data_IF_183327525086
#
_entry.id   IF_183327525086
#
_cell.length_a   1.000
_cell.length_b   1.000
_cell.length_c   1.000
_cell.angle_alpha   90.00
_cell.angle_beta   90.00
_cell.angle_gamma   90.00
#
_symmetry.space_group_name_H-M   'P 1'
#
loop_
_entity.id
_entity.type
_entity.pdbx_description
1 polymer ?
#
# COMPACT_ATOMS: atom_id res chain seq x y z
N UNK A 1 -14.27 -25.28 -69.89
CA UNK A 1 -14.28 -23.98 -69.46
C UNK A 1 -15.67 -24.40 -68.70
N UNK A 2 -15.93 -24.70 -68.11
CA UNK A 2 -17.11 -24.35 -67.01
C UNK A 2 -16.94 -23.44 -65.72
N UNK A 3 -18.26 -22.88 -65.52
CA UNK A 3 -18.31 -21.68 -64.81
C UNK A 3 -18.31 -21.68 -63.37
N UNK A 4 -17.40 -21.45 -62.50
CA UNK A 4 -17.58 -21.58 -61.12
C UNK A 4 -19.03 -21.14 -60.92
N UNK A 5 -19.91 -21.76 -59.39
CA UNK A 5 -20.71 -21.29 -59.03
C UNK A 5 -20.51 -20.98 -57.89
N UNK A 6 -21.49 -19.32 -57.32
CA UNK A 6 -21.11 -18.42 -56.39
C UNK A 6 -20.62 -18.93 -54.72
N UNK A 7 -20.02 -18.21 -54.39
CA UNK A 7 -19.82 -18.73 -53.07
C UNK A 7 -20.75 -18.29 -52.02
N UNK A 8 -21.10 -19.89 -51.18
CA UNK A 8 -21.57 -19.54 -50.32
C UNK A 8 -21.98 -18.87 -49.04
N UNK A 9 -23.11 -17.99 -48.76
CA UNK A 9 -22.94 -16.92 -47.40
C UNK A 9 -22.08 -17.41 -46.04
N UNK A 10 -21.43 -16.32 -45.54
CA UNK A 10 -21.05 -17.21 -44.00
C UNK A 10 -21.83 -16.95 -42.95
N UNK A 11 -21.39 -17.84 -41.79
CA UNK A 11 -22.97 -17.93 -41.37
C UNK A 11 -23.04 -16.57 -40.42
N UNK A 12 -24.27 -16.43 -40.78
CA UNK A 12 -24.81 -15.18 -39.99
C UNK A 12 -24.31 -14.91 -38.11
N UNK A 13 -23.62 -13.99 -38.12
CA UNK A 13 -22.67 -13.40 -36.74
C UNK A 13 -24.34 -13.71 -35.97
N UNK A 14 -24.31 -13.82 -35.17
CA UNK A 14 -25.17 -13.63 -34.09
C UNK A 14 -25.52 -12.39 -33.11
N UNK A 15 -26.34 -11.77 -33.20
CA UNK A 15 -26.56 -10.57 -33.20
C UNK A 15 -26.23 -10.21 -31.33
N UNK A 16 -25.49 -9.33 -31.42
CA UNK A 16 -24.71 -8.69 -30.69
C UNK A 16 -26.05 -7.96 -29.63
N UNK A 17 -26.35 -8.83 -28.65
CA UNK A 17 -26.74 -7.91 -27.43
C UNK A 17 -26.49 -6.95 -27.22
N UNK A 18 -27.27 -6.11 -27.49
CA UNK A 18 -27.07 -4.29 -26.64
C UNK A 18 -26.85 -4.55 -25.43
N UNK A 19 -25.83 -3.78 -24.66
CA UNK A 19 -24.91 -3.18 -23.55
C UNK A 19 -26.46 -3.21 -22.92
N UNK A 20 -27.01 -2.59 -23.07
CA UNK A 20 -28.35 -2.19 -22.57
C UNK A 20 -29.25 -3.66 -22.17
N UNK A 21 -29.32 -4.67 -23.03
CA UNK A 21 -29.98 -5.87 -22.84
C UNK A 21 -29.01 -6.74 -21.52
N UNK A 22 -27.65 -6.85 -21.56
CA UNK A 22 -26.85 -7.61 -20.88
C UNK A 22 -26.73 -6.62 -19.41
N UNK A 23 -27.36 -5.14 -19.58
CA UNK A 23 -27.17 -4.71 -18.11
C UNK A 23 -28.45 -5.00 -17.27
N UNK A 24 -29.32 -4.90 -18.41
CA UNK A 24 -30.85 -4.91 -17.62
C UNK A 24 -31.42 -6.59 -17.31
N UNK A 25 -30.30 -7.77 -17.87
CA UNK A 25 -30.14 -9.05 -17.43
C UNK A 25 -29.70 -9.06 -15.91
N UNK A 26 -28.28 -8.52 -15.95
CA UNK A 26 -27.70 -8.54 -14.72
C UNK A 26 -28.29 -7.77 -13.77
N UNK A 27 -28.74 -6.72 -13.81
CA UNK A 27 -30.04 -5.95 -12.83
C UNK A 27 -31.02 -6.72 -12.45
N UNK A 28 -32.00 -7.09 -13.12
CA UNK A 28 -33.00 -8.29 -13.38
C UNK A 28 -32.54 -9.63 -12.45
N UNK A 29 -31.06 -10.00 -12.41
CA UNK A 29 -30.29 -11.06 -11.61
C UNK A 29 -29.95 -10.58 -10.05
N UNK A 30 -29.84 -9.69 -10.13
CA UNK A 30 -28.99 -8.57 -9.15
C UNK A 30 -30.86 -8.44 -8.00
N UNK A 31 -31.56 -7.60 -8.63
CA UNK A 31 -32.95 -7.49 -8.16
C UNK A 31 -33.50 -8.71 -7.90
N UNK A 32 -34.09 -8.81 -6.64
CA UNK A 32 -35.02 -10.12 -6.53
C UNK A 32 -36.61 -9.49 -7.30
N UNK A 33 -36.55 -11.02 -7.90
CA UNK A 33 -38.07 -11.23 -9.04
C UNK A 33 -39.26 -10.44 -8.17
N UNK A 34 -39.97 -9.36 -8.64
CA UNK A 34 -41.08 -9.38 -7.74
C UNK A 34 -41.98 -9.91 -8.28
N UNK A 35 -42.24 -11.41 -8.08
CA UNK A 35 -42.82 -12.32 -8.93
C UNK A 35 -44.35 -11.88 -7.61
N UNK A 36 -45.28 -11.62 -7.84
CA UNK A 36 -46.35 -11.62 -7.40
C UNK A 36 -46.38 -10.95 -5.89
N UNK A 37 -47.84 -9.66 -5.99
CA UNK A 37 -48.42 -8.86 -5.27
C UNK A 37 -48.23 -9.42 -3.46
N UNK A 38 -46.86 -9.54 -2.93
CA UNK A 38 -46.68 -8.65 -1.89
C UNK A 38 -45.61 -7.88 -1.49
N UNK A 39 -46.32 -6.97 -0.57
CA UNK A 39 -45.71 -5.85 -0.39
C UNK A 39 -43.46 -5.97 -0.58
N UNK A 40 -43.20 -5.62 -1.46
CA UNK A 40 -41.62 -5.23 -1.74
C UNK A 40 -41.18 -5.29 -0.51
N UNK A 41 -40.18 -6.04 -0.53
CA UNK A 41 -39.34 -6.70 0.64
C UNK A 41 -38.05 -5.26 0.48
N UNK A 42 -38.22 -4.19 1.81
CA UNK A 42 -37.06 -3.21 2.02
C UNK A 42 -36.02 -3.50 1.05
N UNK A 43 -35.43 -2.68 0.12
CA UNK A 43 -34.16 -2.48 -0.84
C UNK A 43 -33.34 -3.11 0.10
N UNK A 44 -33.01 -2.63 1.30
CA UNK A 44 -32.32 -3.68 1.96
C UNK A 44 -32.15 -5.22 2.41
N UNK A 45 -33.26 -5.63 2.27
CA UNK A 45 -33.51 -6.66 2.51
C UNK A 45 -33.15 -7.38 0.86
N UNK A 46 -33.46 -6.85 -0.22
CA UNK A 46 -33.13 -7.32 -1.41
C UNK A 46 -31.79 -7.21 -2.04
N UNK A 47 -31.03 -6.03 -1.97
CA UNK A 47 -29.60 -6.07 -1.83
C UNK A 47 -28.66 -5.87 -0.71
N UNK A 48 -28.50 -6.23 0.16
CA UNK A 48 -27.91 -6.50 1.49
C UNK A 48 -26.26 -6.18 1.23
N UNK A 49 -26.15 -6.26 0.16
CA UNK A 49 -24.24 -6.35 -0.14
C UNK A 49 -24.17 -4.98 -0.87
N UNK A 50 -25.13 -4.19 -1.27
CA UNK A 50 -25.12 -2.96 -1.72
C UNK A 50 -25.10 -1.84 -0.09
N UNK A 51 -25.57 -2.26 0.65
CA UNK A 51 -25.46 -1.80 1.90
C UNK A 51 -24.17 -2.08 2.73
N UNK A 52 -23.37 -3.39 2.87
CA UNK A 52 -22.12 -3.54 3.04
C UNK A 52 -21.09 -2.25 2.46
N UNK A 53 -21.58 -2.23 1.15
CA UNK A 53 -20.39 -1.36 0.53
C UNK A 53 -20.75 -0.05 0.76
N UNK A 54 -22.47 0.77 0.49
CA UNK A 54 -22.27 1.95 0.94
C UNK A 54 -21.67 2.60 2.14
N UNK A 55 -22.05 1.34 3.51
CA UNK A 55 -21.44 1.48 4.94
C UNK A 55 -19.72 1.80 4.73
N UNK A 56 -19.07 0.75 3.87
CA UNK A 56 -17.77 0.48 4.32
C UNK A 56 -17.32 2.13 3.39
N UNK A 57 -18.11 2.83 2.30
CA UNK A 57 -18.06 3.57 1.65
C UNK A 57 -17.76 5.16 2.36
N UNK A 58 -19.07 5.32 3.56
CA UNK A 58 -19.48 6.17 3.97
C UNK A 58 -18.62 6.55 5.46
N UNK A 59 -18.39 4.98 6.01
CA UNK A 59 -17.31 4.87 7.16
C UNK A 59 -16.10 4.02 6.94
N UNK A 60 -15.19 4.20 6.62
CA UNK A 60 -14.10 2.61 6.43
C UNK A 60 -13.50 2.35 7.73
N UNK A 61 -13.59 2.78 8.81
CA UNK A 61 -13.01 1.99 9.79
C UNK A 61 -14.20 1.88 10.59
N UNK A 62 -15.57 1.91 10.55
CA UNK A 62 -16.38 1.25 11.69
C UNK A 62 -16.62 0.03 11.34
N UNK A 63 -17.14 -0.84 12.43
CA UNK A 63 -17.35 -1.72 12.82
C UNK A 63 -18.68 -2.22 12.73
N UNK A 64 -19.20 -2.74 11.87
CA UNK A 64 -20.81 -3.23 11.77
C UNK A 64 -21.31 -4.99 11.78
N UNK A 65 -21.12 -4.51 13.53
CA UNK A 65 -21.95 -6.15 14.10
C UNK A 65 -23.04 -6.83 13.50
N UNK A 66 -24.04 -5.71 12.90
CA UNK A 66 -25.06 -5.99 11.94
C UNK A 66 -25.01 -7.06 10.82
N UNK A 67 -23.53 -6.37 10.22
CA UNK A 67 -23.43 -6.87 8.88
C UNK A 67 -22.91 -8.46 8.95
N UNK A 68 -22.38 -8.89 10.51
CA UNK A 68 -21.71 -10.15 10.18
C UNK A 68 -22.48 -11.48 9.51
N UNK A 69 -23.67 -11.51 9.88
CA UNK A 69 -24.80 -12.24 9.61
C UNK A 69 -24.56 -12.68 7.72
N UNK A 70 -24.53 -11.85 7.18
CA UNK A 70 -24.34 -11.38 5.94
C UNK A 70 -23.05 -12.08 5.22
N UNK A 71 -22.09 -12.11 5.58
CA UNK A 71 -20.79 -12.81 5.26
C UNK A 71 -19.92 -12.58 6.78
N UNK A 72 -19.01 -14.01 6.76
CA UNK A 72 -17.71 -14.13 7.66
C UNK A 72 -16.64 -13.34 6.29
N UNK A 73 -16.42 -12.55 6.28
CA UNK A 73 -15.60 -11.89 4.84
C UNK A 73 -14.94 -10.88 5.34
N UNK A 74 -14.07 -10.45 4.97
CA UNK A 74 -13.11 -8.95 5.23
C UNK A 74 -13.66 -7.75 4.67
N UNK A 75 -13.27 -7.11 4.92
CA UNK A 75 -14.44 -5.57 4.40
C UNK A 75 -16.11 -5.82 4.21
N UNK A 76 -16.39 -6.81 5.19
CA UNK A 76 -18.18 -6.70 5.53
C UNK A 76 -18.54 -6.30 6.79
N UNK A 77 -18.08 -6.57 7.53
CA UNK A 77 -18.45 -6.20 9.05
C UNK A 77 -17.49 -5.64 9.58
N UNK A 78 -16.09 -5.77 9.42
CA UNK A 78 -15.16 -4.86 10.02
C UNK A 78 -13.88 -4.42 8.32
N UNK A 79 -13.45 -3.54 8.59
CA UNK A 79 -12.65 -3.08 7.31
C UNK A 79 -11.58 -4.11 7.08
N UNK A 80 -10.94 -4.61 6.40
CA UNK A 80 -10.20 -5.29 5.80
C UNK A 80 -8.37 -4.71 6.15
N UNK A 81 -7.83 -4.97 7.40
CA UNK A 81 -6.15 -4.94 8.04
C UNK A 81 -5.99 -6.21 8.11
N UNK A 82 -5.10 -6.72 7.01
CA UNK A 82 -4.09 -7.99 7.22
C UNK A 82 -3.16 -7.46 8.03
N UNK A 83 -2.62 -6.41 8.39
CA UNK A 83 -1.12 -5.78 8.83
C UNK A 83 -0.03 -6.22 7.72
N UNK A 84 0.94 -6.35 7.97
CA UNK A 84 1.81 -6.82 7.49
C UNK A 84 3.37 -7.01 8.96
N UNK A 85 4.37 -7.45 7.94
CA UNK A 85 5.53 -8.27 8.16
C UNK A 85 6.63 -8.42 7.54
N UNK A 86 7.87 -8.36 7.60
CA UNK A 86 9.10 -9.18 7.13
C UNK A 86 9.20 -10.44 7.68
N UNK A 87 9.88 -11.51 6.75
CA UNK A 87 10.29 -12.79 6.22
C UNK A 87 11.44 -12.37 5.93
N UNK A 88 12.63 -12.93 6.41
CA UNK A 88 13.55 -13.83 5.65
C UNK A 88 13.20 -14.75 4.49
N UNK A 89 13.70 -14.76 3.51
CA UNK A 89 13.54 -15.96 2.69
C UNK A 89 15.01 -16.26 2.28
N UNK A 90 15.29 -17.71 2.22
CA UNK A 90 16.68 -18.29 1.71
C UNK A 90 16.32 -19.25 0.89
N UNK A 91 16.81 -18.61 -0.35
CA UNK A 91 16.74 -19.64 -1.82
C UNK A 91 18.01 -20.61 -1.87
N UNK A 92 17.78 -21.53 -2.10
CA UNK A 92 19.32 -22.49 -2.46
C UNK A 92 19.62 -22.60 -3.80
N UNK A 93 20.65 -21.90 -4.86
CA UNK A 93 20.46 -22.40 -6.26
C UNK A 93 21.77 -23.36 -6.11
N UNK A 94 21.59 -24.94 -6.75
CA UNK A 94 22.20 -25.35 -6.94
C UNK A 94 23.21 -25.31 -8.98
N UNK A 95 24.24 -24.79 -8.66
CA UNK A 95 25.14 -24.39 -9.76
C UNK A 95 25.95 -26.14 -10.27
N UNK A 96 25.48 -26.36 -11.13
CA UNK A 96 25.51 -27.22 -12.53
C UNK A 96 27.23 -27.71 -12.27
N UNK A 97 27.71 -26.26 -13.06
CA UNK A 97 28.76 -26.07 -13.44
C UNK A 97 30.36 -25.93 -12.24
N UNK A 98 29.91 -25.37 -11.16
CA UNK A 98 30.89 -25.45 -10.73
C UNK A 98 30.74 -26.12 -9.21
N UNK A 99 31.88 -27.55 -9.85
CA UNK A 99 32.08 -29.08 -8.77
C UNK A 99 32.58 -28.43 -7.50
N UNK A 100 33.10 -27.33 -7.23
CA UNK A 100 34.07 -27.10 -5.76
C UNK A 100 33.04 -26.21 -5.37
N UNK A 101 32.22 -25.55 -5.33
CA UNK A 101 30.97 -24.48 -4.78
C UNK A 101 29.71 -25.05 -5.45
N UNK A 102 29.04 -26.52 -5.25
CA UNK A 102 27.70 -26.62 -6.07
C UNK A 102 26.49 -25.57 -5.91
N UNK A 103 26.75 -25.35 -4.70
CA UNK A 103 25.46 -24.69 -3.70
C UNK A 103 25.62 -23.42 -3.36
N UNK A 104 24.84 -21.88 -3.80
CA UNK A 104 24.74 -20.85 -3.69
C UNK A 104 23.54 -20.41 -3.38
N UNK A 105 23.72 -20.16 -1.83
CA UNK A 105 22.66 -19.44 -0.86
C UNK A 105 22.37 -18.14 -1.39
N UNK A 106 21.41 -17.60 -1.36
CA UNK A 106 20.59 -15.72 -1.54
C UNK A 106 19.73 -16.47 -0.35
N UNK A 107 19.85 -14.92 0.37
CA UNK A 107 18.58 -14.82 1.74
C UNK A 107 18.83 -13.20 0.85
N UNK A 108 17.73 -13.02 1.42
CA UNK A 108 16.80 -11.33 1.07
C UNK A 108 15.73 -11.42 2.00
N UNK A 109 15.29 -9.83 2.39
CA UNK A 109 14.06 -9.91 3.37
C UNK A 109 13.23 -9.51 2.50
N UNK A 110 11.65 -10.30 2.28
CA UNK A 110 10.55 -9.94 1.89
C UNK A 110 9.34 -9.44 2.45
N UNK A 111 8.80 -8.15 2.34
CA UNK A 111 7.58 -7.67 2.79
C UNK A 111 5.94 -8.51 2.73
N UNK A 112 5.76 -9.11 3.44
CA UNK A 112 4.77 -9.83 3.81
C UNK A 112 3.33 -9.23 4.08
N UNK A 113 2.14 -9.28 3.32
CA UNK A 113 0.96 -8.87 3.77
C UNK A 113 0.32 -9.75 3.80
N UNK A 114 -0.39 -11.05 4.83
CA UNK A 114 -1.21 -11.69 4.90
C UNK A 114 -2.39 -11.81 4.01
N UNK A 115 -2.88 -12.79 3.17
CA UNK A 115 -3.35 -12.71 2.70
C UNK A 115 -4.92 -13.93 3.43
N UNK A 116 -6.20 -13.26 4.07
CA UNK A 116 -7.10 -13.98 4.10
C UNK A 116 -7.99 -14.54 3.28
N UNK A 117 -8.23 -15.99 3.93
CA UNK A 117 -9.32 -16.70 2.98
C UNK A 117 -8.39 -16.87 1.06
N UNK A 118 -7.45 -17.22 1.35
CA UNK A 118 -6.83 -17.19 -0.15
C UNK A 118 -7.61 -18.46 -1.14
N UNK A 119 -7.73 -17.84 -2.00
CA UNK A 119 -8.72 -18.22 -3.04
C UNK A 119 -10.04 -18.35 -3.15
N UNK A 120 -10.25 -18.20 -1.62
CA UNK A 120 -12.14 -18.10 -1.23
C UNK A 120 -12.75 -16.60 -2.71
N UNK A 121 -13.55 -16.80 -3.14
CA UNK A 121 -14.51 -15.80 -3.90
C UNK A 121 -15.62 -15.05 -3.17
N UNK A 122 -15.10 -13.68 -2.98
CA UNK A 122 -16.26 -12.80 -1.74
C UNK A 122 -17.60 -13.55 -2.08
N UNK A 123 -18.36 -13.73 -1.13
CA UNK A 123 -20.01 -14.26 -1.36
C UNK A 123 -21.00 -13.24 -2.20
N UNK A 124 -20.60 -12.22 -2.74
CA UNK A 124 -21.23 -11.04 -3.78
C UNK A 124 -20.08 -10.46 -4.95
N UNK A 125 -20.19 -10.40 -6.06
CA UNK A 125 -19.06 -9.65 -6.72
C UNK A 125 -19.62 -8.03 -6.43
N UNK A 126 -20.83 -7.59 -5.80
CA UNK A 126 -20.85 -6.38 -4.99
C UNK A 126 -19.94 -5.74 -4.00
N UNK A 127 -19.30 -7.10 -3.58
CA UNK A 127 -18.53 -6.62 -2.22
C UNK A 127 -17.41 -5.76 -2.73
N UNK A 128 -17.10 -4.54 -3.29
CA UNK A 128 -16.06 -3.87 -3.86
C UNK A 128 -15.33 -3.70 -3.05
N UNK A 129 -15.35 -3.68 -1.66
CA UNK A 129 -14.19 -3.51 -0.38
C UNK A 129 -13.82 -4.71 -0.21
N UNK A 130 -14.16 -5.89 -0.60
CA UNK A 130 -13.55 -7.09 -0.33
C UNK A 130 -13.05 -7.84 -1.49
N UNK A 131 -12.83 -7.03 -2.92
CA UNK A 131 -12.69 -7.97 -3.68
C UNK A 131 -10.81 -8.04 -4.07
N UNK A 132 -10.53 -7.53 -3.03
CA UNK A 132 -8.67 -7.38 -3.21
C UNK A 132 -8.28 -8.45 -2.52
N UNK A 133 -9.07 -9.02 -1.11
CA UNK A 133 -8.83 -9.53 0.03
C UNK A 133 -8.11 -10.72 -0.53
N UNK A 134 -8.69 -11.57 -1.32
CA UNK A 134 -8.37 -13.00 -1.65
C UNK A 134 -7.14 -12.94 -2.36
N UNK A 135 -7.07 -12.05 -3.21
CA UNK A 135 -5.89 -12.31 -3.76
C UNK A 135 -4.51 -12.56 -3.45
N UNK A 136 -3.80 -13.75 -3.72
CA UNK A 136 -2.42 -13.99 -3.17
C UNK A 136 -1.51 -13.42 -3.51
N UNK A 137 -0.37 -13.26 -2.53
CA UNK A 137 0.67 -12.32 -2.71
C UNK A 137 1.32 -13.46 -4.18
N UNK A 138 1.46 -12.83 -5.21
CA UNK A 138 2.40 -13.20 -5.97
C UNK A 138 2.79 -12.54 -7.04
N UNK A 139 4.10 -12.02 -7.05
CA UNK A 139 4.73 -10.23 -7.65
C UNK A 139 4.18 -10.48 -9.00
N UNK A 140 4.48 -11.08 -10.57
CA UNK A 140 4.29 -10.89 -11.46
C UNK A 140 2.78 -11.50 -12.22
N UNK A 141 1.88 -12.25 -11.38
CA UNK A 141 0.77 -12.90 -12.31
C UNK A 141 -0.68 -11.55 -12.23
N UNK A 142 -0.31 -10.80 -10.84
CA UNK A 142 -1.30 -9.81 -10.71
C UNK A 142 -1.28 -8.37 -11.70
N UNK A 143 0.18 -8.31 -11.89
CA UNK A 143 0.77 -6.99 -12.08
C UNK A 143 0.10 -6.68 -13.72
N UNK A 144 -0.50 -7.85 -14.62
CA UNK A 144 -0.85 -7.12 -16.26
C UNK A 144 -2.36 -6.67 -16.24
N UNK A 145 -3.09 -7.24 -14.88
CA UNK A 145 -4.09 -6.71 -14.72
C UNK A 145 -4.67 -5.41 -14.21
N UNK A 146 -3.55 -4.72 -13.53
CA UNK A 146 -3.58 -3.59 -12.72
C UNK A 146 -2.45 -2.47 -13.61
N UNK A 147 -2.16 -2.65 -14.68
CA UNK A 147 -1.24 -1.76 -15.65
C UNK A 147 -2.17 -1.01 -16.40
N UNK A 148 -3.15 -1.55 -17.06
CA UNK A 148 -4.13 -1.32 -17.80
C UNK A 148 -5.52 -0.36 -17.02
N UNK A 149 -6.02 -0.80 -15.66
CA UNK A 149 -6.93 -0.99 -15.08
C UNK A 149 -6.84 -0.16 -13.94
N UNK A 150 -5.39 0.48 -13.30
CA UNK A 150 -5.25 0.54 -11.85
C UNK A 150 -5.99 1.97 -12.00
N UNK A 151 -6.04 2.70 -12.83
CA UNK A 151 -6.61 4.48 -12.91
C UNK A 151 -8.37 3.64 -12.46
N UNK A 152 -8.94 3.22 -13.32
CA UNK A 152 -10.07 2.67 -13.30
C UNK A 152 -10.64 2.18 -11.95
N UNK A 153 -9.87 1.57 -11.43
CA UNK A 153 -10.09 0.72 -10.11
C UNK A 153 -10.21 1.60 -8.90
N UNK A 154 -8.86 2.34 -8.58
CA UNK A 154 -9.03 3.94 -7.80
C UNK A 154 -9.98 4.60 -8.17
N UNK A 155 -10.50 4.77 -9.04
CA UNK A 155 -11.91 6.00 -9.55
C UNK A 155 -13.11 4.94 -8.87
N UNK A 156 -13.02 3.86 -8.26
CA UNK A 156 -14.65 2.83 -8.11
C UNK A 156 -14.40 3.08 -6.71
N UNK A 157 -12.82 3.74 -5.89
CA UNK A 157 -12.53 3.67 -4.42
C UNK A 157 -12.56 5.09 -3.94
N UNK A 158 -13.46 6.14 -4.41
CA UNK A 158 -12.59 7.85 -3.95
C UNK A 158 -12.61 7.91 -2.70
N UNK A 159 -13.49 7.16 -1.84
CA UNK A 159 -13.65 7.54 -0.48
C UNK A 159 -12.62 6.54 0.68
N UNK A 160 -12.63 5.46 -0.31
CA UNK A 160 -12.01 4.20 1.03
C UNK A 160 -11.28 3.28 -0.17
N UNK A 161 -10.38 3.85 -0.05
CA UNK A 161 -8.82 2.76 -1.50
C UNK A 161 -7.96 1.87 -0.55
N UNK A 162 -8.01 2.22 0.90
CA UNK A 162 -7.59 1.09 1.46
C UNK A 162 -7.60 -0.21 1.07
N UNK A 163 -8.28 -1.09 1.09
CA UNK A 163 -8.40 -2.65 0.23
C UNK A 163 -7.40 -2.71 -0.59
N UNK A 164 -7.38 -1.61 -1.83
CA UNK A 164 -6.93 -1.67 -2.67
C UNK A 164 -5.66 -1.32 -2.53
N UNK A 165 -5.24 0.06 -1.77
CA UNK A 165 -3.68 0.38 -1.06
C UNK A 165 -3.28 -1.16 -0.92
N UNK A 166 -3.42 -1.88 0.04
CA UNK A 166 -3.40 -3.05 0.38
C UNK A 166 -2.58 -4.57 -0.27
N UNK A 167 -3.55 -4.51 -1.29
CA UNK A 167 -3.19 -5.22 -2.68
C UNK A 167 -1.93 -4.89 -3.03
N UNK A 168 -1.64 -3.79 -3.66
CA UNK A 168 -0.65 -2.79 -3.92
C UNK A 168 0.51 -2.85 -3.53
N UNK A 169 0.22 -2.47 -2.45
CA UNK A 169 1.86 -3.00 -1.23
C UNK A 169 2.47 -4.39 -1.40
N UNK A 170 1.14 -5.56 -1.69
CA UNK A 170 1.12 -6.65 -1.71
C UNK A 170 2.08 -6.96 -2.64
N UNK A 171 1.37 -6.57 -3.84
CA UNK A 171 1.87 -6.84 -5.32
C UNK A 171 3.02 -6.34 -5.76
N UNK A 172 3.50 -4.60 -5.61
CA UNK A 172 4.10 -4.22 -6.28
C UNK A 172 5.83 -4.31 -4.94
N UNK A 173 5.67 -4.68 -3.63
CA UNK A 173 6.85 -3.94 -3.00
C UNK A 173 7.06 -5.24 -1.98
N UNK A 174 6.61 -6.40 -2.76
CA UNK A 174 7.31 -7.91 -1.81
C UNK A 174 8.73 -7.74 -2.05
N UNK A 175 9.37 -7.03 -2.56
CA UNK A 175 11.23 -6.99 -2.40
C UNK A 175 11.38 -5.45 -2.47
N UNK A 176 12.14 -5.15 -2.38
CA UNK A 176 13.29 -4.13 -2.45
C UNK A 176 13.50 -3.57 -3.95
N UNK A 177 13.54 -4.16 -5.06
CA UNK A 177 13.62 -4.58 -5.95
C UNK A 177 12.52 -4.35 -7.13
N UNK A 178 12.26 -3.13 -7.90
CA UNK A 178 11.17 -2.81 -8.66
C UNK A 178 11.66 -3.04 -10.32
N UNK A 179 10.39 -3.86 -10.82
CA UNK A 179 10.71 -4.36 -12.56
C UNK A 179 9.58 -3.30 -13.01
N UNK A 180 10.39 -3.08 -14.34
CA UNK A 180 9.23 -1.90 -15.46
C UNK A 180 8.15 -1.62 -15.18
N UNK A 181 7.01 -2.84 -15.34
CA UNK A 181 5.41 -2.69 -15.08
C UNK A 181 5.32 -2.55 -13.64
N UNK A 182 5.82 -2.89 -12.64
CA UNK A 182 5.85 -3.06 -11.30
C UNK A 182 5.65 -1.00 -10.66
N UNK A 183 6.61 -0.35 -11.46
CA UNK A 183 7.09 0.69 -11.64
C UNK A 183 6.17 1.29 -12.17
N UNK A 184 5.99 0.95 -13.75
CA UNK A 184 4.48 2.39 -13.96
C UNK A 184 3.19 2.14 -13.23
N UNK A 185 3.18 0.47 -12.47
CA UNK A 185 1.36 0.74 -11.59
C UNK A 185 2.19 1.81 -10.59
N UNK A 186 3.13 1.76 -9.72
CA UNK A 186 3.64 2.54 -9.30
C UNK A 186 3.19 4.02 -9.17
N UNK A 187 4.21 4.53 -10.21
CA UNK A 187 3.88 5.72 -10.43
C UNK A 187 2.53 6.61 -10.80
N UNK A 188 1.72 5.22 -11.46
CA UNK A 188 0.34 5.87 -11.69
C UNK A 188 -0.62 6.16 -10.28
N UNK A 189 -0.04 5.00 -9.24
CA UNK A 189 -0.59 5.01 -7.69
C UNK A 189 -0.20 6.32 -7.13
N UNK A 190 1.23 6.61 -6.84
CA UNK A 190 1.46 7.94 -6.50
C UNK A 190 1.06 9.35 -6.99
N UNK A 191 0.87 9.44 -7.84
CA UNK A 191 0.37 10.75 -9.40
C UNK A 191 -1.02 10.96 -8.67
N UNK A 192 -2.27 9.53 -8.22
CA UNK A 192 -3.36 9.62 -7.73
C UNK A 192 -3.04 10.25 -6.50
N UNK A 193 -2.24 10.05 -5.57
CA UNK A 193 -2.02 10.67 -4.13
C UNK A 193 -1.22 11.88 -4.27
N UNK A 194 -1.42 12.85 -5.24
CA UNK A 194 -1.13 14.01 -5.44
C UNK A 194 -2.31 15.22 -5.27
N UNK A 195 -3.27 14.42 -5.26
CA UNK A 195 -4.33 15.07 -5.73
C UNK A 195 -5.33 15.34 -4.18
N UNK A 196 -5.88 16.47 -3.64
CA UNK A 196 -6.90 15.95 -2.87
C UNK A 196 -7.81 15.12 -2.38
N UNK A 197 -7.74 14.90 -0.87
CA UNK A 197 -8.49 13.34 -1.15
C UNK A 197 -8.44 12.99 0.62
N UNK A 198 -9.01 11.30 0.47
CA UNK A 198 -9.22 11.34 2.62
C UNK A 198 -7.95 11.39 3.14
N UNK A 199 -8.03 11.35 4.77
CA UNK A 199 -6.53 11.40 5.24
C UNK A 199 -6.38 9.81 4.53
N UNK A 200 -4.43 9.55 4.75
CA UNK A 200 -3.89 8.78 4.40
C UNK A 200 -4.18 7.29 6.01
N UNK A 201 -4.86 6.27 5.51
CA UNK A 201 -5.28 5.24 5.62
C UNK A 201 -3.52 4.19 5.82
N UNK A 202 -3.78 3.25 6.71
CA UNK A 202 -2.43 2.74 7.15
C UNK A 202 -1.69 2.25 5.65
N UNK A 203 -2.36 1.56 5.01
CA UNK A 203 -1.99 1.08 3.47
C UNK A 203 -1.42 2.22 2.47
N UNK A 204 -2.08 2.93 2.53
CA UNK A 204 -1.64 4.54 2.24
C UNK A 204 -0.42 4.66 2.22
N UNK A 205 0.05 5.23 3.69
CA UNK A 205 1.12 5.37 4.69
C UNK A 205 1.97 4.57 4.29
N UNK A 206 1.92 3.12 4.54
CA UNK A 206 2.78 1.79 4.13
C UNK A 206 3.63 1.91 3.07
N UNK A 207 2.45 2.64 1.56
CA UNK A 207 2.50 2.36 0.14
C UNK A 207 4.10 4.09 0.01
N UNK A 208 3.58 5.06 0.82
CA UNK A 208 4.32 5.89 0.87
C UNK A 208 6.11 5.63 1.39
N UNK A 209 5.57 4.99 3.02
CA UNK A 209 7.05 4.65 3.51
C UNK A 209 7.17 3.64 2.20
N UNK A 210 7.30 3.08 1.15
CA UNK A 210 8.18 1.88 0.42
C UNK A 210 8.58 3.07 -0.35
N UNK A 211 7.56 3.61 -1.29
CA UNK A 211 7.95 4.49 -1.99
C UNK A 211 9.12 5.36 -1.79
N UNK A 212 9.06 5.82 -0.85
CA UNK A 212 10.16 6.43 -0.17
C UNK A 212 11.91 6.05 0.07
N UNK A 213 11.49 4.61 0.21
CA UNK A 213 12.94 3.96 0.24
C UNK A 213 13.04 2.94 -0.79
N UNK A 214 12.60 2.93 -2.15
CA UNK A 214 12.81 2.54 -3.29
C UNK A 214 14.05 2.28 -3.44
N UNK A 215 14.36 1.60 -4.62
CA UNK A 215 15.87 1.68 -5.19
C UNK A 215 16.07 2.61 -6.43
N UNK A 216 14.72 2.85 -6.85
CA UNK A 216 14.38 3.51 -8.49
C UNK A 216 14.85 4.80 -7.71
N UNK A 217 15.10 5.87 -8.25
CA UNK A 217 15.60 7.51 -7.79
C UNK A 217 14.21 8.02 -8.26
N UNK A 218 13.92 8.16 -9.57
CA UNK A 218 12.64 9.02 -10.15
C UNK A 218 11.79 8.55 -9.12
N UNK A 219 11.41 7.31 -8.71
CA UNK A 219 10.32 7.08 -8.01
C UNK A 219 10.48 7.35 -6.64
N UNK A 220 11.76 7.61 -6.08
CA UNK A 220 11.55 8.20 -4.62
C UNK A 220 11.31 9.62 -4.93
N UNK A 221 11.73 10.41 -6.10
CA UNK A 221 11.41 11.97 -6.17
C UNK A 221 9.91 11.90 -6.39
N UNK A 222 8.71 11.11 -6.57
CA UNK A 222 7.73 11.07 -7.02
C UNK A 222 6.96 11.23 -5.56
N UNK A 223 7.93 10.55 -4.75
CA UNK A 223 7.21 9.86 -3.32
C UNK A 223 7.30 11.21 -2.64
N UNK A 224 8.65 11.44 -2.77
CA UNK A 224 9.01 13.00 -1.85
C UNK A 224 7.66 14.31 -2.40
N UNK A 225 7.31 14.39 -3.58
CA UNK A 225 6.01 15.08 -3.90
C UNK A 225 5.25 14.39 -3.42
N UNK A 226 4.84 13.74 -3.10
CA UNK A 226 3.40 12.92 -2.48
C UNK A 226 3.51 13.07 -1.47
N UNK A 227 4.86 13.12 -0.46
CA UNK A 227 4.94 13.28 0.85
C UNK A 227 4.90 14.74 1.30
N UNK A 228 5.20 15.99 0.45
CA UNK A 228 5.11 17.27 0.30
C UNK A 228 3.64 17.57 0.20
N UNK A 229 2.83 17.29 -0.70
CA UNK A 229 1.36 17.31 -1.02
C UNK A 229 0.69 16.80 -0.16
N UNK A 230 0.97 15.45 0.92
CA UNK A 230 -0.07 15.08 2.17
C UNK A 230 0.31 16.21 2.76
N UNK A 231 1.38 16.90 3.04
CA UNK A 231 1.59 17.26 4.86
C UNK A 231 0.85 18.79 4.08
N UNK A 232 0.66 19.25 3.05
CA UNK A 232 0.09 20.60 2.43
C UNK A 232 -1.37 20.20 2.93
N UNK A 233 -1.98 19.16 2.12
CA UNK A 233 -3.45 19.43 1.97
C UNK A 233 -3.77 18.47 3.42
N UNK A 234 -3.01 18.36 4.75
CA UNK A 234 -2.83 17.58 5.72
C UNK A 234 -4.17 16.13 5.47
N UNK A 235 -3.27 15.53 4.97
CA UNK A 235 -3.47 14.19 4.24
C UNK A 235 -2.96 12.87 5.20
N UNK A 236 -1.57 13.40 5.69
CA UNK A 236 -0.41 12.57 6.45
C UNK A 236 -0.76 13.00 8.08
N UNK A 237 -0.86 11.87 8.58
CA UNK A 237 -0.36 11.44 9.72
C UNK A 237 0.96 11.12 10.22
N UNK A 238 2.10 12.14 10.14
CA UNK A 238 3.32 11.65 10.38
C UNK A 238 4.04 10.76 11.25
N UNK A 239 3.80 10.41 12.41
CA UNK A 239 4.43 9.43 13.23
C UNK A 239 3.88 8.33 12.52
N UNK A 240 2.72 7.79 11.77
CA UNK A 240 2.66 6.59 11.45
C UNK A 240 3.10 6.43 10.23
N UNK A 241 3.74 7.38 9.33
CA UNK A 241 4.47 7.35 8.63
C UNK A 241 5.87 6.73 9.10
N UNK A 242 6.56 7.67 10.21
CA UNK A 242 7.44 7.79 10.90
C UNK A 242 7.88 6.48 11.78
N UNK A 243 6.65 5.54 11.96
CA UNK A 243 6.63 3.97 12.98
C UNK A 243 6.82 3.49 11.51
N UNK A 244 6.18 3.60 10.36
CA UNK A 244 6.24 2.54 8.88
C UNK A 244 7.60 2.59 8.59
N UNK A 245 8.81 3.90 8.39
CA UNK A 245 10.00 3.71 7.77
C UNK A 245 10.55 3.51 8.92
N UNK A 246 10.85 3.56 10.05
CA UNK A 246 11.40 2.87 10.96
C UNK A 246 11.63 1.42 11.23
N UNK A 247 10.17 0.32 11.06
CA UNK A 247 10.29 -0.97 10.65
C UNK A 247 10.76 -1.29 9.73
N UNK A 248 11.11 -0.80 8.31
CA UNK A 248 11.13 -0.66 7.12
C UNK A 248 12.92 -0.83 7.20
N UNK A 249 13.44 0.21 8.08
CA UNK A 249 14.78 0.58 8.07
C UNK A 249 15.52 -1.37 9.18
N UNK A 250 14.93 -0.99 10.28
CA UNK A 250 14.99 -1.81 11.58
C UNK A 250 15.06 -3.74 10.38
N UNK A 251 14.37 -3.71 9.55
CA UNK A 251 14.41 -4.79 8.79
C UNK A 251 15.36 -5.03 7.90
N UNK A 252 16.05 -4.32 8.29
CA UNK A 252 17.22 -4.03 6.77
C UNK A 252 16.55 -3.95 5.19
N UNK A 253 15.28 -3.50 5.29
CA UNK A 253 14.48 -3.73 3.57
C UNK A 253 15.46 -2.72 2.58
N UNK A 254 15.47 -1.72 3.22
CA UNK A 254 16.33 -0.42 2.45
C UNK A 254 17.81 0.04 3.07
N UNK A 255 18.55 0.65 2.61
CA UNK A 255 19.25 0.89 3.15
C UNK A 255 19.24 2.53 4.14
N UNK A 256 19.68 3.13 5.04
CA UNK A 256 19.37 4.22 5.18
C UNK A 256 19.22 5.36 4.73
N UNK A 257 20.14 5.41 3.57
CA UNK A 257 21.09 6.90 2.94
C UNK A 257 19.71 7.04 2.31
N UNK A 258 19.12 6.14 1.35
CA UNK A 258 17.31 5.98 0.63
C UNK A 258 16.59 7.33 1.12
N UNK A 259 16.80 6.94 2.23
CA UNK A 259 15.70 8.17 3.42
C UNK A 259 16.11 9.01 3.35
N UNK A 260 17.35 9.45 3.75
CA UNK A 260 18.03 11.09 4.33
C UNK A 260 18.20 11.80 3.27
N UNK A 261 18.85 11.07 2.34
CA UNK A 261 18.75 11.87 0.79
C UNK A 261 17.52 12.35 0.09
N UNK A 262 16.69 11.83 0.61
CA UNK A 262 15.39 12.46 -0.33
C UNK A 262 14.90 13.14 1.22
N UNK A 263 15.26 13.19 2.12
CA UNK A 263 14.55 14.10 3.38
C UNK A 263 15.12 15.33 2.96
N UNK A 264 16.25 15.38 2.83
CA UNK A 264 17.44 16.61 2.62
C UNK A 264 16.66 17.40 1.83
N UNK A 265 16.36 17.00 0.55
CA UNK A 265 15.32 18.00 0.07
C UNK A 265 14.11 18.95 0.38
N UNK A 266 13.44 17.59 1.42
CA UNK A 266 11.95 18.23 2.44
C UNK A 266 11.95 19.39 2.61
N UNK A 267 13.11 19.78 3.71
CA UNK A 267 13.75 20.52 4.85
C UNK A 267 13.78 21.66 4.60
N UNK A 268 13.26 22.42 5.37
CA UNK A 268 13.66 23.69 5.29
C UNK A 268 12.70 24.34 4.21
N UNK A 269 11.54 23.97 3.55
CA UNK A 269 10.58 24.22 2.67
C UNK A 269 9.62 25.36 2.78
N UNK A 270 9.20 24.88 4.97
CA UNK A 270 8.38 25.71 5.79
C UNK A 270 8.15 24.85 6.58
N UNK A 271 7.39 25.74 7.97
CA UNK A 271 7.04 25.19 9.22
C UNK A 271 6.65 24.40 9.14
N UNK A 272 5.52 24.33 8.46
CA UNK A 272 4.40 23.02 8.83
C UNK A 272 5.59 21.66 8.13
N UNK A 273 6.23 21.52 7.00
CA UNK A 273 7.13 20.56 6.38
C UNK A 273 7.71 20.14 7.75
N UNK A 274 8.87 21.10 7.98
CA UNK A 274 9.85 21.26 9.61
C UNK A 274 8.91 20.19 10.27
N UNK A 275 7.48 20.95 10.83
CA UNK A 275 7.53 20.22 12.12
C UNK A 275 6.70 18.67 11.63
N UNK A 276 6.61 18.73 10.30
CA UNK A 276 6.01 16.83 10.00
C UNK A 276 7.48 16.06 10.14
N UNK A 277 8.30 16.63 9.38
CA UNK A 277 10.13 15.60 9.15
C UNK A 277 10.30 15.91 10.52
N UNK A 278 10.16 16.55 11.76
CA UNK A 278 10.23 16.57 13.09
C UNK A 278 9.34 15.16 14.00
N UNK A 279 8.26 15.30 13.64
CA UNK A 279 7.35 14.08 14.54
C UNK A 279 7.61 12.56 13.75
N UNK A 280 7.79 12.80 12.30
CA UNK A 280 8.24 11.00 11.60
C UNK A 280 9.53 10.98 12.02
N UNK A 281 10.50 11.56 12.09
CA UNK A 281 11.85 11.27 12.73
C UNK A 281 11.61 10.66 14.36
N UNK A 282 10.81 11.45 14.98
CA UNK A 282 10.55 11.11 16.67
C UNK A 282 10.05 9.88 16.54
N UNK A 283 8.94 9.53 15.41
CA UNK A 283 8.90 8.15 15.68
C UNK A 283 9.69 7.18 15.19
N UNK A 284 9.75 7.34 13.74
CA UNK A 284 11.10 6.37 13.39
C UNK A 284 12.19 6.03 14.44
N UNK A 285 12.83 6.83 14.93
CA UNK A 285 14.40 6.49 15.43
C UNK A 285 13.72 5.55 16.40
N UNK A 286 13.31 5.55 17.89
CA UNK A 286 12.22 4.32 18.54
C UNK A 286 12.28 2.96 18.38
N UNK A 287 11.94 2.97 16.68
CA UNK A 287 11.79 1.71 15.90
C UNK A 287 12.60 0.91 15.46
N UNK A 288 14.12 1.79 15.46
CA UNK A 288 15.47 1.38 15.24
C UNK A 288 16.07 0.38 16.23
N UNK A 289 17.07 -0.93 16.00
CA UNK A 289 17.74 -1.41 17.19
C UNK A 289 18.12 -1.04 17.42
N UNK A 290 19.20 -1.69 18.51
CA UNK A 290 20.47 -1.72 19.10
C UNK A 290 21.23 -2.95 18.98
N UNK A 291 22.86 -2.62 17.96
CA UNK A 291 23.04 -1.91 17.65
C UNK A 291 22.14 -0.69 16.32
N UNK A 292 22.64 0.13 16.07
CA UNK A 292 21.65 0.76 15.19
C UNK A 292 22.24 0.96 13.37
N UNK A 293 21.30 0.59 12.47
CA UNK A 293 21.61 0.44 11.39
C UNK A 293 22.59 1.31 10.84
N UNK A 294 23.69 0.83 9.90
CA UNK A 294 25.00 1.11 9.49
C UNK A 294 24.35 2.60 8.72
N UNK A 295 24.91 3.58 9.06
CA UNK A 295 25.26 5.48 8.40
C UNK A 295 23.66 6.14 9.49
N UNK A 296 23.03 5.38 10.61
CA UNK A 296 22.17 6.43 11.34
C UNK A 296 22.92 8.05 11.53
N UNK A 297 23.74 8.00 11.45
CA UNK A 297 24.73 9.15 11.51
C UNK A 297 23.78 10.30 11.08
N UNK A 298 23.66 10.23 9.58
CA UNK A 298 22.98 10.73 8.55
C UNK A 298 21.44 11.25 9.12
N UNK A 299 20.94 10.09 9.70
CA UNK A 299 19.57 10.20 10.56
C UNK A 299 19.68 11.46 11.30
N UNK A 300 20.18 11.11 12.13
CA UNK A 300 20.43 11.67 13.56
C UNK A 300 21.00 13.41 13.31
N UNK A 301 21.87 13.67 12.33
CA UNK A 301 22.07 14.94 11.54
C UNK A 301 21.20 15.79 10.96
N UNK A 302 20.17 14.91 10.59
CA UNK A 302 18.58 15.27 9.88
C UNK A 302 17.60 15.68 10.98
N UNK A 303 17.69 14.71 12.11
CA UNK A 303 17.01 15.32 13.55
C UNK A 303 17.30 16.00 13.71
N UNK A 304 18.53 16.77 14.50
CA UNK A 304 19.38 17.97 15.13
C UNK A 304 19.11 19.40 14.34
N UNK A 305 19.50 19.04 12.99
CA UNK A 305 18.88 19.86 12.16
C UNK A 305 17.50 20.64 12.07
N UNK A 306 16.11 19.26 12.33
CA UNK A 306 15.29 19.59 12.39
C UNK A 306 14.66 20.08 13.84
N UNK A 307 15.06 19.83 14.88
CA UNK A 307 15.09 19.97 16.23
C UNK A 307 15.43 21.32 16.34
N UNK A 308 16.73 21.90 15.66
CA UNK A 308 16.95 23.06 16.45
C UNK A 308 15.65 24.45 15.47
N UNK A 309 14.94 23.74 14.33
CA UNK A 309 13.91 24.74 13.94
C UNK A 309 12.99 24.84 13.66
N UNK A 310 12.45 23.48 14.48
CA UNK A 310 11.88 23.96 15.34
C UNK A 310 11.42 24.04 16.43
N UNK A 311 12.56 23.96 17.16
CA UNK A 311 12.78 24.26 18.94
C UNK A 311 11.75 23.36 19.72
N UNK A 312 11.74 21.98 19.17
CA UNK A 312 10.49 21.42 19.99
C UNK A 312 12.11 20.59 20.57
N UNK A 313 11.68 20.59 21.91
CA UNK A 313 12.63 19.47 22.62
C UNK A 313 12.51 17.89 22.29
N UNK A 314 13.38 17.44 22.38
CA UNK A 314 14.07 16.11 21.96
C UNK A 314 12.55 14.80 23.32
N UNK A 315 11.62 14.12 22.07
CA UNK A 315 11.04 13.63 22.77
C UNK A 315 11.54 12.38 23.90
N UNK A 316 11.01 11.71 24.67
CA UNK A 316 11.57 10.88 25.96
C UNK A 316 12.25 9.92 25.39
N UNK A 317 11.43 8.95 24.35
CA UNK A 317 11.00 7.64 23.57
C UNK A 317 12.76 8.11 23.13
N UNK A 318 12.64 8.86 21.94
CA UNK A 318 14.05 9.61 21.50
C UNK A 318 15.22 9.12 22.51
N UNK A 319 15.49 10.25 23.68
CA UNK A 319 16.19 9.93 24.38
C UNK A 319 17.08 8.86 24.61
N UNK A 320 15.92 8.21 25.14
CA UNK A 320 16.27 6.43 25.83
C UNK A 320 17.06 5.91 24.26
N UNK A 321 16.55 6.21 23.11
CA UNK A 321 17.42 5.31 22.17
C UNK A 321 18.68 6.18 21.94
N UNK A 322 19.33 8.12 22.10
CA UNK A 322 20.28 8.16 22.10
C UNK A 322 21.49 7.95 22.95
N UNK A 323 20.51 7.21 24.49
CA UNK A 323 21.33 6.64 24.99
C UNK A 323 21.98 5.58 24.81
N UNK A 324 21.78 4.80 24.54
CA UNK A 324 22.05 3.74 24.33
C UNK A 324 22.72 3.39 23.20
N UNK A 325 22.36 4.86 22.38
CA UNK A 325 23.30 4.87 20.77
C UNK A 325 24.85 5.33 21.73
N UNK A 326 24.78 5.90 22.14
CA UNK A 326 26.12 7.24 22.75
C UNK A 326 27.49 6.63 23.27
N UNK A 327 27.03 5.00 23.71
CA UNK A 327 28.42 3.74 23.35
C UNK A 327 28.92 3.99 22.14
N UNK A 328 28.62 4.30 20.84
CA UNK A 328 28.59 3.98 19.82
C UNK A 328 29.70 5.17 19.87
N UNK A 329 31.02 5.07 19.67
CA UNK A 329 31.93 6.18 18.89
C UNK A 329 31.49 7.07 17.92
N UNK A 330 31.34 5.89 16.99
CA UNK A 330 30.69 6.67 15.72
C UNK A 330 29.36 7.69 15.64
N UNK A 331 28.67 7.26 16.41
CA UNK A 331 27.27 8.34 16.55
C UNK A 331 27.45 9.40 18.01
N UNK A 332 28.20 8.90 18.97
CA UNK A 332 28.86 9.65 20.31
C UNK A 332 28.83 11.56 19.95
N UNK A 333 29.66 11.79 18.36
CA UNK A 333 29.10 12.95 18.14
C UNK A 333 28.18 13.64 17.66
N UNK A 334 27.37 13.49 17.69
CA UNK A 334 25.62 13.48 16.67
C UNK A 334 24.62 13.52 17.75
N UNK A 335 24.87 12.67 18.77
CA UNK A 335 24.00 12.31 19.70
C UNK A 335 24.21 13.53 20.78
N UNK A 336 25.66 13.50 21.43
CA UNK A 336 26.23 14.86 22.31
C UNK A 336 25.00 15.94 22.32
N UNK A 337 24.98 16.56 21.16
CA UNK A 337 23.82 17.59 21.31
C UNK A 337 22.38 17.78 21.21
N UNK A 338 21.85 16.37 20.82
CA UNK A 338 20.67 15.94 21.18
C UNK A 338 20.33 15.93 22.33
N UNK A 339 21.12 15.61 23.58
CA UNK A 339 20.52 15.36 24.55
C UNK A 339 20.97 16.12 25.83
N UNK A 340 21.98 17.53 25.15
CA UNK A 340 21.67 18.57 26.02
C UNK A 340 20.53 19.13 26.13
N UNK A 341 19.80 19.45 27.24
CA UNK A 341 18.68 20.19 27.57
C UNK A 341 18.62 21.50 26.96
#
# INVERSE_FOLDING_TARGET
MAPAGPPSPLPELARQQSVGQVLGGLLRRLLPAAAGGGSAAPLAEALPWLWAVAARTRYPEAVFEELRPLADYPGVAAPWQPGWRFEPVTYVHQQRWNKEQPTRTETWTELRVPTEHPGQQPPSPLLLYSLHARLKQEGSRYLWSLVGGINFLLSLLPANPAPLHWHLVRTLYHTNTTYAEERTVQQRVLHTLLLPGPAFAEPTTLLLALALVQSDAPGRALALEVLLAAIEHGRLVPMDLGRALGRLLAAEFAPVPRLTDGLAQARALGPRTDDALGQLLEALLPELPTPPPRQTAKLLAAYADLAARTHRPVPVAVQACLRKWSTSAALKKVVAPLLKP
#
